data_IF_907439289855
#
_entry.id   IF_907439289855
#
_cell.length_a   1.000
_cell.length_b   1.000
_cell.length_c   1.000
_cell.angle_alpha   90.00
_cell.angle_beta   90.00
_cell.angle_gamma   90.00
#
_symmetry.space_group_name_H-M   'P 1'
#
loop_
_entity.id
_entity.type
_entity.pdbx_description
1 polymer ?
#
# COMPACT_ATOMS: atom_id res chain seq x y z
N UNK A 1 -18.72 7.65 -53.59
CA UNK A 1 -19.41 8.20 -52.85
C UNK A 1 -20.27 7.09 -51.93
N UNK A 2 -20.00 7.71 -50.86
CA UNK A 2 -20.65 6.91 -49.70
C UNK A 2 -20.55 5.32 -49.43
N UNK A 3 -20.20 5.08 -48.47
CA UNK A 3 -19.85 3.49 -47.74
C UNK A 3 -21.10 3.88 -46.72
N UNK A 4 -21.68 2.48 -46.33
CA UNK A 4 -22.65 2.20 -45.88
C UNK A 4 -22.45 1.21 -44.95
N UNK A 5 -21.45 1.00 -44.08
CA UNK A 5 -21.09 0.13 -43.11
C UNK A 5 -22.25 -0.23 -41.71
N UNK A 6 -23.06 -0.83 -42.14
CA UNK A 6 -24.17 -1.07 -40.84
C UNK A 6 -23.94 -2.00 -40.11
N UNK A 7 -23.15 -1.30 -38.86
CA UNK A 7 -23.02 -1.35 -37.45
C UNK A 7 -23.32 -2.39 -36.97
N UNK A 8 -23.31 -4.04 -36.67
CA UNK A 8 -23.94 -4.72 -35.70
C UNK A 8 -23.82 -4.27 -34.49
N UNK A 9 -24.73 -3.70 -33.67
CA UNK A 9 -24.31 -3.88 -32.44
C UNK A 9 -24.81 -4.91 -31.41
N UNK A 10 -23.84 -5.66 -30.65
CA UNK A 10 -24.78 -6.72 -30.07
C UNK A 10 -25.80 -6.31 -28.67
N UNK A 11 -26.72 -6.85 -28.56
CA UNK A 11 -27.72 -6.84 -27.58
C UNK A 11 -27.16 -7.06 -26.46
N UNK A 12 -26.60 -6.33 -24.97
CA UNK A 12 -26.91 -6.51 -23.75
C UNK A 12 -28.05 -7.46 -23.37
N UNK A 13 -28.40 -8.26 -23.49
CA UNK A 13 -29.60 -9.16 -23.11
C UNK A 13 -29.00 -10.55 -22.76
N UNK A 14 -27.94 -11.18 -22.41
CA UNK A 14 -28.35 -12.80 -22.27
C UNK A 14 -28.17 -12.68 -20.56
N UNK A 15 -29.68 -12.86 -20.27
CA UNK A 15 -29.36 -13.18 -18.93
C UNK A 15 -28.82 -14.50 -18.93
N UNK A 16 -27.70 -14.36 -17.91
CA UNK A 16 -26.72 -16.14 -17.52
C UNK A 16 -27.78 -16.77 -16.80
N UNK A 17 -28.39 -17.68 -17.60
CA UNK A 17 -28.67 -18.66 -17.37
C UNK A 17 -27.90 -19.55 -16.32
N UNK A 18 -28.23 -19.23 -14.45
CA UNK A 18 -28.20 -19.98 -14.05
C UNK A 18 -28.00 -21.56 -13.91
N UNK A 19 -27.05 -21.85 -14.89
CA UNK A 19 -26.51 -23.64 -15.22
C UNK A 19 -27.06 -24.24 -13.32
N UNK A 20 -28.46 -24.26 -13.41
CA UNK A 20 -28.79 -25.82 -12.30
C UNK A 20 -28.18 -27.02 -12.85
N UNK A 21 -26.72 -27.44 -11.68
CA UNK A 21 -26.22 -28.49 -12.04
C UNK A 21 -27.37 -29.59 -11.34
N UNK A 22 -27.31 -30.00 -13.07
CA UNK A 22 -28.06 -31.28 -12.71
C UNK A 22 -28.13 -32.16 -11.87
N UNK A 23 -28.49 -32.63 -10.84
CA UNK A 23 -27.61 -33.62 -10.26
C UNK A 23 -28.26 -35.01 -10.78
N UNK A 24 -26.93 -35.62 -11.64
CA UNK A 24 -27.54 -37.39 -12.37
C UNK A 24 -27.05 -37.68 -11.09
N UNK A 25 -28.73 -38.32 -10.98
CA UNK A 25 -28.86 -39.41 -9.64
C UNK A 25 -28.25 -40.78 -10.44
N UNK A 26 -27.13 -41.56 -10.11
CA UNK A 26 -27.03 -42.72 -10.39
C UNK A 26 -27.93 -43.93 -10.39
N UNK A 27 -28.19 -44.75 -11.58
CA UNK A 27 -29.31 -45.39 -11.77
C UNK A 27 -29.26 -46.63 -10.51
N UNK A 28 -28.59 -47.19 -9.49
CA UNK A 28 -28.72 -47.57 -8.76
C UNK A 28 -29.28 -46.74 -7.50
N UNK A 29 -29.49 -46.03 -7.09
CA UNK A 29 -29.98 -45.33 -6.31
C UNK A 29 -31.47 -44.79 -6.50
N UNK A 30 -31.87 -44.83 -7.67
CA UNK A 30 -32.92 -44.56 -8.10
C UNK A 30 -34.18 -46.43 -7.83
N UNK A 31 -33.45 -47.76 -7.53
CA UNK A 31 -34.08 -48.64 -7.74
C UNK A 31 -34.68 -48.62 -5.98
N UNK A 32 -33.80 -48.10 -5.34
CA UNK A 32 -34.78 -47.85 -3.74
C UNK A 32 -35.80 -46.86 -3.67
N UNK A 33 -36.25 -46.14 -4.74
CA UNK A 33 -37.25 -45.38 -4.84
C UNK A 33 -38.65 -45.88 -4.74
N UNK A 34 -39.29 -45.35 -3.40
CA UNK A 34 -40.74 -45.81 -3.40
C UNK A 34 -41.64 -45.15 -4.15
N UNK A 35 -43.31 -45.88 -4.15
CA UNK A 35 -44.21 -44.66 -5.14
C UNK A 35 -43.90 -43.89 -3.47
N UNK A 36 -45.38 -42.87 -4.39
CA UNK A 36 -45.24 -41.88 -3.32
C UNK A 36 -46.27 -41.98 -2.37
N UNK A 37 -46.55 -41.78 -1.43
CA UNK A 37 -47.11 -42.14 -0.08
C UNK A 37 -48.37 -41.77 -0.06
N UNK A 38 -49.46 -42.57 0.24
CA UNK A 38 -51.02 -42.44 0.14
C UNK A 38 -51.24 -40.97 0.66
N UNK A 39 -50.76 -40.81 2.23
CA UNK A 39 -50.73 -39.56 3.09
C UNK A 39 -50.44 -38.34 2.43
N UNK A 40 -48.92 -38.24 1.40
CA UNK A 40 -48.68 -37.32 0.93
C UNK A 40 -49.82 -37.56 -0.69
N UNK A 41 -50.49 -38.13 -1.19
CA UNK A 41 -50.72 -37.60 -2.26
C UNK A 41 -52.35 -37.26 -2.11
N UNK A 42 -52.78 -38.09 -0.77
CA UNK A 42 -54.17 -37.00 -0.15
C UNK A 42 -53.84 -35.56 0.31
N UNK A 43 -52.70 -35.20 0.46
CA UNK A 43 -52.52 -33.82 0.98
C UNK A 43 -51.69 -33.09 -0.35
N UNK A 44 -51.35 -33.85 -1.27
CA UNK A 44 -50.96 -33.09 -2.52
C UNK A 44 -52.22 -32.36 -3.29
N UNK A 45 -53.69 -33.68 -3.44
CA UNK A 45 -55.18 -33.82 -3.74
C UNK A 45 -55.67 -32.44 -2.78
N UNK A 46 -55.47 -32.24 -1.46
CA UNK A 46 -56.13 -31.32 -1.25
C UNK A 46 -55.54 -29.71 -1.02
N UNK A 47 -54.13 -29.83 -1.40
CA UNK A 47 -53.30 -28.42 -1.86
C UNK A 47 -53.98 -28.40 -3.04
N UNK A 48 -53.83 -28.76 -3.97
CA UNK A 48 -54.49 -28.48 -5.49
C UNK A 48 -56.15 -28.38 -5.40
N UNK A 49 -56.74 -28.65 -4.57
CA UNK A 49 -58.28 -28.50 -4.47
C UNK A 49 -58.66 -26.99 -3.64
N UNK A 50 -57.62 -26.64 -2.81
CA UNK A 50 -57.65 -25.35 -2.42
C UNK A 50 -57.18 -24.72 -3.40
N UNK A 51 -56.16 -24.83 -4.18
CA UNK A 51 -55.93 -23.68 -5.11
C UNK A 51 -56.96 -23.36 -6.22
N UNK A 52 -57.43 -24.60 -6.89
CA UNK A 52 -58.86 -24.71 -7.83
C UNK A 52 -59.56 -23.75 -7.39
N UNK A 53 -60.28 -23.75 -5.34
CA UNK A 53 -61.51 -23.47 -5.16
C UNK A 53 -60.94 -21.65 -5.25
N UNK A 54 -59.93 -21.59 -4.99
CA UNK A 54 -59.02 -20.06 -4.73
C UNK A 54 -59.16 -19.28 -5.94
N UNK A 55 -58.51 -19.98 -7.14
CA UNK A 55 -58.63 -19.73 -8.38
C UNK A 55 -60.23 -19.51 -9.00
N UNK A 56 -61.65 -20.23 -8.66
CA UNK A 56 -63.02 -19.90 -9.14
C UNK A 56 -63.48 -19.37 -8.23
N UNK A 57 -63.06 -18.92 -7.40
CA UNK A 57 -63.93 -17.94 -6.27
C UNK A 57 -63.49 -16.43 -6.81
N UNK A 58 -62.33 -16.53 -7.69
CA UNK A 58 -61.97 -15.02 -8.34
C UNK A 58 -62.15 -14.78 -9.93
N UNK A 59 -62.96 -15.86 -10.32
CA UNK A 59 -63.01 -15.41 -11.74
C UNK A 59 -64.57 -15.41 -11.90
N UNK A 60 -64.67 -14.78 -13.04
CA UNK A 60 -66.37 -14.97 -13.68
C UNK A 60 -66.96 -15.83 -14.85
N UNK A 61 -65.84 -16.87 -15.35
CA UNK A 61 -66.21 -17.50 -15.81
C UNK A 61 -65.93 -19.02 -15.87
N UNK A 62 -66.70 -19.60 -14.76
CA UNK A 62 -66.24 -20.74 -13.86
C UNK A 62 -66.28 -21.97 -14.61
N UNK A 63 -66.97 -22.08 -15.48
CA UNK A 63 -67.28 -23.48 -15.87
C UNK A 63 -66.07 -24.33 -16.64
N UNK A 64 -65.96 -23.08 -17.59
CA UNK A 64 -64.45 -23.68 -18.79
C UNK A 64 -63.54 -23.42 -17.77
N UNK A 65 -62.85 -22.67 -16.80
CA UNK A 65 -62.06 -22.76 -16.17
C UNK A 65 -61.69 -24.35 -14.81
N UNK A 66 -63.07 -24.53 -14.69
CA UNK A 66 -63.13 -25.25 -13.56
C UNK A 66 -62.87 -27.20 -13.98
N UNK A 67 -63.42 -26.85 -15.85
CA UNK A 67 -63.07 -27.70 -16.11
C UNK A 67 -61.47 -28.38 -16.94
N UNK A 68 -60.74 -27.15 -17.26
CA UNK A 68 -59.52 -28.00 -17.33
C UNK A 68 -58.69 -27.84 -16.30
N UNK A 69 -59.32 -27.03 -14.78
CA UNK A 69 -58.50 -27.36 -13.43
C UNK A 69 -58.89 -28.50 -12.90
N UNK A 70 -60.00 -28.81 -13.29
CA UNK A 70 -60.01 -30.16 -13.17
C UNK A 70 -59.20 -31.79 -14.19
N UNK A 71 -59.03 -31.38 -15.26
CA UNK A 71 -58.43 -32.49 -16.32
C UNK A 71 -56.87 -32.29 -15.60
N UNK A 72 -56.38 -30.95 -15.60
CA UNK A 72 -55.33 -30.67 -14.82
C UNK A 72 -54.64 -31.33 -13.82
N UNK A 73 -55.87 -31.50 -12.61
CA UNK A 73 -55.49 -32.08 -11.66
C UNK A 73 -55.67 -33.58 -11.83
N UNK A 74 -56.47 -34.34 -12.53
CA UNK A 74 -56.78 -35.51 -12.70
C UNK A 74 -55.07 -36.00 -13.76
N UNK A 75 -54.94 -35.41 -14.38
CA UNK A 75 -53.24 -35.70 -15.38
C UNK A 75 -52.11 -35.61 -14.40
N UNK A 76 -52.04 -34.60 -13.20
CA UNK A 76 -51.13 -34.48 -12.62
C UNK A 76 -51.42 -35.87 -11.02
N UNK A 77 -52.45 -35.44 -10.73
CA UNK A 77 -52.33 -37.06 -10.23
C UNK A 77 -52.07 -38.40 -10.38
N UNK A 78 -52.24 -38.72 -11.78
CA UNK A 78 -52.01 -39.72 -12.33
C UNK A 78 -50.72 -40.08 -12.96
N UNK A 79 -49.84 -39.12 -12.84
CA UNK A 79 -48.36 -38.55 -13.00
C UNK A 79 -47.95 -38.57 -11.27
N UNK A 80 -48.52 -38.18 -10.18
CA UNK A 80 -47.90 -38.98 -8.69
C UNK A 80 -47.99 -40.25 -8.99
N UNK A 81 -48.98 -41.50 -9.32
CA UNK A 81 -49.46 -42.64 -8.91
C UNK A 81 -48.06 -43.16 -9.87
N UNK A 82 -47.72 -43.17 -10.68
CA UNK A 82 -46.26 -43.26 -11.19
C UNK A 82 -45.06 -42.62 -10.36
N UNK A 83 -45.10 -42.02 -10.08
CA UNK A 83 -43.71 -40.96 -9.33
C UNK A 83 -43.46 -41.92 -8.21
N UNK A 84 -41.94 -42.20 -8.74
CA UNK A 84 -41.01 -42.76 -7.42
C UNK A 84 -40.17 -41.76 -6.72
N UNK A 85 -40.51 -41.73 -5.61
CA UNK A 85 -39.88 -40.70 -4.64
C UNK A 85 -38.51 -41.39 -3.91
N UNK A 86 -37.18 -40.97 -3.49
CA UNK A 86 -36.44 -41.42 -2.50
C UNK A 86 -37.19 -41.58 -1.08
N UNK A 87 -36.91 -42.81 -0.76
CA UNK A 87 -37.33 -43.05 0.55
C UNK A 87 -37.12 -42.30 2.20
N UNK A 88 -36.03 -41.15 1.95
CA UNK A 88 -35.68 -40.74 2.97
C UNK A 88 -36.13 -39.26 2.76
N UNK A 89 -37.17 -39.06 3.50
CA UNK A 89 -37.42 -38.09 4.10
C UNK A 89 -36.07 -37.21 4.83
N UNK A 90 -35.70 -36.02 3.70
CA UNK A 90 -34.93 -35.41 4.34
C UNK A 90 -35.32 -34.83 5.41
N UNK A 91 -34.13 -34.89 6.63
CA UNK A 91 -34.95 -34.32 7.55
C UNK A 91 -34.56 -32.69 7.59
N UNK A 92 -35.85 -32.10 7.68
CA UNK A 92 -35.82 -30.67 7.40
C UNK A 92 -35.71 -29.86 8.54
N UNK A 93 -35.66 -29.96 10.34
CA UNK A 93 -35.76 -30.07 11.41
C UNK A 93 -34.63 -29.47 11.02
N UNK A 94 -33.49 -29.29 10.99
CA UNK A 94 -32.25 -29.02 11.03
C UNK A 94 -31.64 -27.64 9.99
N UNK A 95 -32.96 -27.58 9.02
CA UNK A 95 -32.61 -26.84 8.26
C UNK A 95 -32.89 -25.03 8.95
N UNK A 96 -34.24 -25.25 9.39
CA UNK A 96 -34.84 -24.06 10.45
C UNK A 96 -33.40 -23.58 11.08
N UNK A 97 -32.78 -24.14 12.16
CA UNK A 97 -31.71 -23.81 12.85
C UNK A 97 -29.66 -23.51 11.86
N UNK A 98 -30.06 -24.29 10.76
CA UNK A 98 -29.12 -23.50 9.77
C UNK A 98 -28.87 -22.41 9.43
N UNK A 99 -30.60 -21.99 8.80
CA UNK A 99 -30.54 -20.76 8.40
C UNK A 99 -30.76 -19.91 9.32
N UNK A 100 -30.79 -20.19 11.06
CA UNK A 100 -30.87 -19.32 12.01
C UNK A 100 -29.20 -18.76 12.11
N UNK A 101 -28.25 -20.09 12.31
CA UNK A 101 -27.05 -19.84 12.57
C UNK A 101 -26.56 -18.95 11.02
N UNK A 102 -27.18 -19.11 9.84
CA UNK A 102 -26.20 -18.66 8.92
C UNK A 102 -26.03 -17.51 8.96
N UNK A 103 -27.72 -16.54 9.25
CA UNK A 103 -28.36 -15.20 9.18
C UNK A 103 -27.40 -14.25 10.66
N UNK A 104 -27.01 -15.48 11.55
CA UNK A 104 -26.51 -14.65 12.86
C UNK A 104 -24.72 -14.43 12.00
N UNK A 105 -24.59 -15.72 11.50
CA UNK A 105 -22.83 -15.33 11.10
C UNK A 105 -23.20 -13.82 9.68
N UNK A 106 -23.93 -13.63 8.85
CA UNK A 106 -23.92 -12.67 8.12
C UNK A 106 -23.84 -11.92 8.74
N UNK A 107 -25.08 -11.24 10.09
CA UNK A 107 -25.10 -10.26 10.61
C UNK A 107 -23.61 -9.80 11.30
N UNK A 108 -22.95 -10.81 12.03
CA UNK A 108 -21.39 -10.09 12.28
C UNK A 108 -20.76 -9.89 11.63
N UNK A 109 -21.00 -10.51 10.16
CA UNK A 109 -19.76 -10.22 9.35
C UNK A 109 -20.06 -8.81 8.69
N UNK A 110 -21.44 -8.41 8.38
CA UNK A 110 -21.76 -7.08 7.81
C UNK A 110 -20.84 -6.01 8.99
N UNK A 111 -21.58 -6.16 10.24
CA UNK A 111 -20.85 -5.61 11.36
C UNK A 111 -19.32 -5.29 11.29
N UNK A 112 -18.79 -6.56 11.37
CA UNK A 112 -17.30 -6.55 11.21
C UNK A 112 -16.52 -5.45 9.97
N UNK A 113 -17.71 -6.09 8.38
CA UNK A 113 -17.27 -5.44 7.26
C UNK A 113 -17.63 -3.46 7.54
N UNK A 114 -18.38 -3.52 8.44
CA UNK A 114 -18.76 -1.65 8.08
C UNK A 114 -17.77 -1.50 9.10
N UNK A 115 -16.82 -2.02 10.53
CA UNK A 115 -16.01 -1.72 11.31
C UNK A 115 -14.74 -1.24 10.35
N UNK A 116 -14.54 -2.07 9.36
CA UNK A 116 -13.40 -2.51 8.72
C UNK A 116 -13.53 -1.35 7.76
N UNK A 117 -14.27 -0.82 7.45
CA UNK A 117 -14.86 0.31 6.33
C UNK A 117 -14.37 1.88 7.10
N UNK A 118 -14.72 1.62 8.37
CA UNK A 118 -14.67 2.91 9.24
C UNK A 118 -12.87 2.98 9.37
N UNK A 119 -12.49 1.96 9.85
CA UNK A 119 -10.67 1.59 10.02
C UNK A 119 -10.06 2.16 8.70
N UNK A 120 -10.59 1.97 7.41
CA UNK A 120 -10.12 2.14 6.06
C UNK A 120 -10.41 3.68 5.78
N UNK A 121 -11.36 4.48 6.32
CA UNK A 121 -11.60 5.85 6.03
C UNK A 121 -10.81 6.29 7.06
N UNK A 122 -10.41 6.01 8.15
CA UNK A 122 -9.79 6.86 8.94
C UNK A 122 -8.29 6.74 9.07
N UNK A 123 -7.45 5.35 8.14
CA UNK A 123 -6.60 5.63 7.50
C UNK A 123 -6.41 6.55 6.50
N UNK A 124 -7.31 6.78 5.94
CA UNK A 124 -7.16 7.59 4.30
C UNK A 124 -7.75 9.11 4.92
N UNK A 125 -7.96 9.70 5.74
CA UNK A 125 -8.19 10.80 5.79
C UNK A 125 -6.48 11.36 6.66
N UNK A 126 -6.16 10.40 7.29
CA UNK A 126 -4.91 10.33 7.97
C UNK A 126 -3.72 10.41 6.88
N UNK A 127 -4.03 10.14 6.17
CA UNK A 127 -2.89 9.75 4.70
C UNK A 127 -3.07 11.37 4.15
N UNK A 128 -4.49 11.35 3.82
CA UNK A 128 -4.51 12.88 2.61
C UNK A 128 -4.63 14.49 3.85
N UNK A 129 -4.63 14.22 5.17
CA UNK A 129 -4.09 15.16 5.90
C UNK A 129 -2.01 15.52 6.18
N UNK A 130 -1.51 13.89 6.48
CA UNK A 130 0.03 14.18 5.75
C UNK A 130 0.29 14.23 4.86
N UNK A 131 -0.13 13.82 3.53
CA UNK A 131 0.30 14.47 2.36
C UNK A 131 0.23 16.13 2.07
N UNK A 132 -1.08 16.49 2.80
CA UNK A 132 -1.12 17.96 2.59
C UNK A 132 -0.11 18.41 3.33
N UNK A 133 0.78 18.23 5.02
CA UNK A 133 1.90 18.57 5.63
C UNK A 133 2.69 18.51 4.86
N UNK A 134 3.03 17.04 3.79
CA UNK A 134 4.77 17.53 3.16
C UNK A 134 4.19 18.11 2.06
N UNK A 135 3.14 18.49 1.56
CA UNK A 135 3.00 19.33 0.35
C UNK A 135 3.19 20.88 0.46
N UNK A 136 3.16 21.33 1.83
CA UNK A 136 3.08 22.35 2.71
C UNK A 136 4.89 22.89 2.99
N UNK A 137 5.20 21.15 3.21
CA UNK A 137 6.71 21.80 3.89
C UNK A 137 7.57 21.65 2.59
N UNK A 138 7.40 21.23 1.69
CA UNK A 138 7.56 20.97 -0.21
C UNK A 138 7.76 22.23 -0.54
N UNK A 139 6.45 23.19 -0.56
CA UNK A 139 6.72 24.57 -0.72
C UNK A 139 7.51 25.39 0.13
N UNK A 140 7.44 25.47 1.55
CA UNK A 140 8.48 25.99 2.24
C UNK A 140 9.65 26.15 1.94
N UNK A 141 10.29 24.63 1.75
CA UNK A 141 11.41 23.97 1.68
C UNK A 141 11.69 25.03 0.33
N UNK A 142 10.70 24.57 -0.83
CA UNK A 142 11.36 25.66 -1.93
C UNK A 142 11.31 27.10 -1.99
N UNK A 143 10.93 27.76 -1.10
CA UNK A 143 10.90 29.19 -0.84
C UNK A 143 11.95 29.50 -0.82
N UNK A 144 12.24 29.01 0.69
CA UNK A 144 13.78 29.53 1.34
C UNK A 144 14.88 28.74 0.99
N UNK A 145 14.42 27.87 -0.34
CA UNK A 145 15.86 27.57 -1.54
C UNK A 145 16.42 28.78 -2.03
N UNK A 146 14.69 29.44 -2.82
CA UNK A 146 15.26 30.38 -3.79
C UNK A 146 15.54 31.58 -2.86
N UNK A 147 15.62 31.83 -1.71
CA UNK A 147 15.82 33.24 -0.63
C UNK A 147 16.78 32.88 -0.13
N UNK A 148 17.67 31.87 0.00
CA UNK A 148 19.09 31.17 0.42
C UNK A 148 19.65 31.47 -0.93
N UNK A 149 19.19 31.51 -2.43
CA UNK A 149 20.07 31.57 -4.08
C UNK A 149 19.97 32.95 -3.54
N UNK A 150 19.01 33.48 -3.96
CA UNK A 150 19.00 35.41 -4.27
C UNK A 150 19.97 35.87 -2.88
N UNK A 151 20.47 35.67 -1.62
CA UNK A 151 21.00 36.23 -0.80
C UNK A 151 22.26 35.57 -1.13
N UNK A 152 23.17 34.44 -1.45
CA UNK A 152 24.25 34.08 -1.80
C UNK A 152 24.36 34.97 -3.15
N UNK A 153 23.42 35.14 -4.14
CA UNK A 153 24.11 36.35 -5.10
C UNK A 153 23.76 37.70 -4.61
N UNK A 154 23.65 37.95 -4.01
CA UNK A 154 23.93 39.58 -3.78
C UNK A 154 25.04 39.28 -2.63
N UNK A 155 25.66 38.37 -1.80
CA UNK A 155 26.42 38.30 -1.41
C UNK A 155 27.85 38.23 -2.21
N UNK A 156 27.76 37.63 -3.51
CA UNK A 156 28.96 37.44 -4.64
C UNK A 156 28.89 38.87 -4.96
N UNK A 157 27.73 39.51 -5.22
CA UNK A 157 27.92 40.94 -6.01
C UNK A 157 28.78 41.64 -5.02
N UNK A 158 27.63 41.96 -3.71
CA UNK A 158 28.32 43.12 -2.87
C UNK A 158 29.89 42.74 -2.55
N UNK A 159 30.81 41.26 -2.43
CA UNK A 159 31.90 41.10 -2.16
C UNK A 159 33.14 40.79 -2.82
N UNK A 160 31.76 40.95 -4.61
CA UNK A 160 33.37 40.50 -5.77
C UNK A 160 34.00 39.21 -5.54
N UNK A 161 33.36 38.06 -4.76
CA UNK A 161 34.01 37.06 -4.73
C UNK A 161 34.05 36.19 -5.88
N UNK A 162 35.03 36.66 -6.87
CA UNK A 162 35.47 35.63 -7.79
C UNK A 162 36.52 35.09 -7.02
N UNK A 163 36.55 34.08 -6.50
CA UNK A 163 37.44 33.16 -6.33
C UNK A 163 38.72 33.29 -6.27
N UNK A 164 39.55 34.49 -4.87
CA UNK A 164 40.87 34.54 -4.61
C UNK A 164 40.76 34.99 -3.42
N UNK A 165 41.42 33.90 -2.67
CA UNK A 165 41.48 33.66 -1.17
C UNK A 165 42.56 35.01 -0.55
N UNK A 166 41.94 36.01 -0.41
CA UNK A 166 42.24 37.38 0.45
C UNK A 166 42.83 37.40 -1.10
N UNK A 167 42.67 38.79 -1.72
CA UNK A 167 43.62 39.82 -2.59
C UNK A 167 44.97 39.75 -2.47
N UNK A 168 45.50 38.51 -1.61
CA UNK A 168 47.35 38.71 -1.57
C UNK A 168 47.82 38.92 -3.14
N UNK A 169 48.88 39.92 -2.82
CA UNK A 169 49.30 39.30 -4.14
C UNK A 169 50.25 38.24 -4.28
N UNK A 170 50.02 36.80 -5.16
CA UNK A 170 50.94 36.33 -5.02
C UNK A 170 52.41 36.16 -5.27
N UNK A 171 52.51 35.56 -3.71
CA UNK A 171 54.31 35.41 -3.57
C UNK A 171 54.95 35.31 -4.59
N UNK A 172 55.77 35.51 -5.38
CA UNK A 172 57.19 35.49 -6.68
C UNK A 172 57.03 33.56 -6.08
N UNK A 173 57.24 32.24 -7.26
CA UNK A 173 57.98 31.44 -6.60
C UNK A 173 59.76 31.19 -6.40
N UNK A 174 60.01 32.67 -7.20
CA UNK A 174 61.17 32.89 -6.50
C UNK A 174 61.40 32.77 -5.33
N UNK A 175 60.71 33.51 -4.19
CA UNK A 175 60.58 33.78 -3.25
C UNK A 175 60.19 32.33 -2.49
N UNK A 176 59.58 31.49 -3.06
CA UNK A 176 58.94 30.27 -2.62
C UNK A 176 59.94 28.77 -2.43
N UNK A 177 60.68 29.18 -3.44
CA UNK A 177 61.42 28.11 -4.00
C UNK A 177 63.32 28.79 -3.30
N UNK A 178 63.66 30.20 -3.06
CA UNK A 178 64.85 30.49 -2.43
C UNK A 178 65.04 29.81 -1.17
N UNK A 179 66.43 29.27 -0.85
CA UNK A 179 66.79 28.37 0.07
C UNK A 179 66.69 29.79 0.96
N UNK A 180 66.34 29.32 2.30
CA UNK A 180 66.37 29.86 3.20
C UNK A 180 67.85 30.34 3.64
N UNK A 181 67.71 31.76 4.38
CA UNK A 181 68.54 32.49 4.36
C UNK A 181 70.12 31.71 5.20
N UNK A 182 69.76 31.05 6.36
CA UNK A 182 70.40 29.96 6.98
C UNK A 182 71.38 29.12 6.03
N UNK A 183 70.83 28.38 4.96
CA UNK A 183 70.83 27.43 4.30
C UNK A 183 71.80 28.06 3.04
N UNK A 184 71.82 29.74 2.64
CA UNK A 184 72.74 30.54 1.73
C UNK A 184 74.12 30.58 3.11
N UNK A 185 74.32 31.45 4.15
CA UNK A 185 74.89 31.43 4.41
C UNK A 185 75.85 29.92 4.95
N UNK A 186 75.21 29.15 5.17
CA UNK A 186 76.02 27.71 5.40
C UNK A 186 76.95 27.23 4.11
N UNK A 187 76.58 27.60 2.99
CA UNK A 187 77.26 27.30 1.94
C UNK A 187 78.22 28.07 1.41
N UNK A 188 78.33 29.32 2.20
CA UNK A 188 79.60 30.54 1.91
C UNK A 188 80.73 29.74 2.93
N UNK A 189 80.54 28.78 4.03
CA UNK A 189 81.61 28.49 4.99
C UNK A 189 82.12 26.86 4.69
N UNK A 190 83.42 27.05 4.33
CA UNK A 190 84.08 25.45 4.29
C UNK A 190 83.97 24.70 5.18
N UNK A 191 83.73 23.54 5.15
CA UNK A 191 83.48 22.49 6.16
C UNK A 191 82.89 23.08 7.10
N UNK A 192 81.30 23.24 6.74
CA UNK A 192 79.85 23.34 6.96
C UNK A 192 79.62 22.26 8.04
N UNK A 193 79.83 20.92 7.47
CA UNK A 193 79.21 19.79 8.08
C UNK A 193 80.23 19.58 9.79
N UNK A 194 81.20 19.97 9.58
CA UNK A 194 81.95 19.70 11.11
C UNK A 194 81.48 20.53 11.81
N UNK A 195 81.31 22.22 10.88
CA UNK A 195 80.86 23.18 12.03
C UNK A 195 79.13 22.79 12.73
N UNK A 196 78.44 22.31 12.00
CA UNK A 196 77.53 22.23 12.39
C UNK A 196 77.65 20.80 13.76
N UNK A 197 78.12 19.97 13.82
CA UNK A 197 78.33 18.85 14.47
C UNK A 197 79.16 19.45 15.98
N UNK A 198 79.82 20.29 16.02
CA UNK A 198 80.82 21.73 16.96
C UNK A 198 79.47 22.24 17.66
N UNK A 199 78.75 22.39 16.98
CA UNK A 199 77.56 23.45 17.13
C UNK A 199 76.44 22.61 17.90
N UNK A 200 76.05 21.61 17.75
CA UNK A 200 75.06 20.36 18.29
C UNK A 200 75.86 19.96 19.54
N UNK A 201 77.25 19.62 19.27
CA UNK A 201 77.82 18.87 20.58
C UNK A 201 77.78 20.37 21.95
N UNK A 202 78.25 22.07 21.23
CA UNK A 202 77.78 22.68 22.12
C UNK A 202 76.25 23.24 22.50
N UNK A 203 75.21 23.20 21.54
CA UNK A 203 74.10 23.24 22.13
C UNK A 203 73.62 22.04 22.86
N UNK A 204 74.25 20.85 23.08
CA UNK A 204 73.65 19.91 23.42
C UNK A 204 74.86 19.95 24.77
N UNK A 205 75.40 20.82 24.99
CA UNK A 205 76.22 21.02 26.44
C UNK A 205 75.03 21.24 27.91
N UNK A 206 75.80 20.63 28.66
CA UNK A 206 75.17 21.00 30.29
C UNK A 206 75.30 22.99 30.42
N UNK A 207 76.33 23.08 30.31
CA UNK A 207 76.21 24.81 30.20
C UNK A 207 75.17 25.44 29.35
N UNK A 208 75.38 25.37 28.20
CA UNK A 208 74.47 25.87 27.49
C UNK A 208 72.68 25.84 27.56
N UNK A 209 72.62 24.66 27.59
CA UNK A 209 70.88 24.30 28.37
C UNK A 209 70.78 24.84 29.15
N UNK A 210 71.61 25.03 30.41
CA UNK A 210 71.08 25.97 31.51
C UNK A 210 71.46 27.55 31.10
N UNK A 211 72.03 28.18 30.54
CA UNK A 211 71.79 28.82 29.59
C UNK A 211 70.70 29.62 29.61
N UNK A 212 70.10 28.42 28.22
CA UNK A 212 68.87 28.18 27.51
C UNK A 212 67.85 28.58 28.68
N UNK A 213 67.65 27.89 29.69
CA UNK A 213 66.81 27.64 30.95
C UNK A 213 66.43 28.54 31.45
N UNK A 214 67.77 29.65 32.22
CA UNK A 214 67.76 30.95 32.40
C UNK A 214 67.07 32.03 31.72
N UNK A 215 67.40 32.42 30.13
CA UNK A 215 66.64 33.01 29.57
C UNK A 215 65.41 32.51 29.04
N UNK A 216 64.93 31.69 29.18
CA UNK A 216 63.91 31.02 28.87
C UNK A 216 62.70 31.88 30.38
N UNK A 217 63.05 31.24 31.11
CA UNK A 217 62.63 31.72 32.89
C UNK A 217 62.38 33.22 32.60
N UNK A 218 63.73 33.87 32.19
CA UNK A 218 63.74 35.51 32.44
C UNK A 218 62.86 36.04 31.55
N UNK A 219 61.97 35.36 30.30
CA UNK A 219 61.20 35.69 29.16
C UNK A 219 60.12 35.64 29.61
N UNK A 220 60.35 34.21 30.29
CA UNK A 220 58.70 34.48 30.99
C UNK A 220 58.11 35.19 31.84
N UNK A 221 58.93 35.72 32.80
CA UNK A 221 59.30 36.61 33.87
C UNK A 221 58.43 37.94 33.31
N UNK A 222 59.07 38.43 32.17
CA UNK A 222 58.83 39.70 31.48
C UNK A 222 57.32 39.73 30.61
N UNK A 223 57.17 38.68 29.92
CA UNK A 223 55.78 38.65 29.56
C UNK A 223 54.42 38.45 30.42
N UNK A 224 54.55 37.61 31.71
CA UNK A 224 53.74 37.59 33.06
C UNK A 224 53.94 39.51 33.53
N UNK A 225 54.25 40.08 32.98
CA UNK A 225 54.38 41.70 33.81
C UNK A 225 53.78 42.92 32.56
#
# INVERSE_FOLDING_TARGET
MEEFSTSSHPRPGQAKHTNLKQVKIATHKRKTWQPLSKSSREHLQTMMESVIIAILSNSRENEKIQYHLNFLKKRLLQLCETLKVPPKKQDLTHVSSLLKMERAQHRANEEGLALLQEETDKIVETIESMTGDIQSLKNKVHVLRSEVEEEERKVKQTFQIDSEVLCLPELSQKSLKAPILQKEILMLIPNQNALLKDLDVLHNSPQMKDMLTFIEEVYKRLDAS
#
